data_IF_293712908070
#
_entry.id   IF_293712908070
#
_cell.length_a   1.000
_cell.length_b   1.000
_cell.length_c   1.000
_cell.angle_alpha   90.00
_cell.angle_beta   90.00
_cell.angle_gamma   90.00
#
_symmetry.space_group_name_H-M   'P 1'
#
loop_
_entity.id
_entity.type
_entity.pdbx_description
1 polymer ?
#
# COMPACT_ATOMS: atom_id res chain seq x y z
N UNK A 1 -6.69 -11.73 1.27
CA UNK A 1 -5.89 -11.28 -0.08
C UNK A 1 -6.61 -12.39 -1.65
N UNK A 2 -5.73 -11.71 -2.42
CA UNK A 2 -6.22 -12.52 -4.07
C UNK A 2 -5.43 -12.09 -4.60
N UNK A 3 -5.20 -12.97 -5.82
CA UNK A 3 -4.33 -12.99 -6.68
C UNK A 3 -4.38 -11.90 -7.65
N UNK A 4 -3.65 -11.52 -8.69
CA UNK A 4 -3.90 -10.35 -9.14
C UNK A 4 -5.02 -11.06 -10.09
N UNK A 5 -5.37 -11.57 -10.71
CA UNK A 5 -6.44 -12.42 -11.31
C UNK A 5 -7.75 -12.22 -10.49
N UNK A 6 -7.97 -12.57 -9.45
CA UNK A 6 -8.98 -12.04 -8.43
C UNK A 6 -9.00 -11.00 -8.07
N UNK A 7 -8.42 -10.37 -8.33
CA UNK A 7 -8.50 -8.75 -7.50
C UNK A 7 -8.90 -7.91 -8.80
N UNK A 8 -8.87 -8.18 -10.02
CA UNK A 8 -9.08 -7.58 -11.53
C UNK A 8 -10.35 -8.01 -11.92
N UNK A 9 -10.98 -9.36 -11.46
CA UNK A 9 -12.34 -9.55 -11.59
C UNK A 9 -13.15 -8.28 -10.69
N UNK A 10 -12.61 -7.82 -9.26
CA UNK A 10 -13.45 -7.07 -8.55
C UNK A 10 -13.68 -5.34 -9.14
N UNK A 11 -13.29 -5.32 -9.86
CA UNK A 11 -13.02 -3.81 -10.74
C UNK A 11 -12.17 -3.00 -10.38
N UNK A 12 -11.66 -2.42 -11.62
CA UNK A 12 -10.58 -1.51 -11.33
C UNK A 12 -10.63 0.13 -10.54
N UNK A 13 -12.33 0.05 -10.08
CA UNK A 13 -12.43 1.35 -9.05
C UNK A 13 -12.44 1.08 -7.69
N UNK A 14 -12.02 -0.45 -7.69
CA UNK A 14 -11.68 -0.71 -5.98
C UNK A 14 -10.72 -1.28 -5.54
N UNK A 15 -9.70 -1.78 -6.90
CA UNK A 15 -8.65 -2.51 -7.12
C UNK A 15 -7.70 -1.42 -7.68
N UNK A 16 -7.57 -0.69 -8.50
CA UNK A 16 -6.96 0.78 -9.29
C UNK A 16 -6.68 -0.22 -10.84
N UNK A 17 -6.42 0.36 -11.63
CA UNK A 17 -6.55 0.04 -13.00
C UNK A 17 -4.85 -0.78 -13.42
N UNK A 18 -4.05 -0.45 -12.07
CA UNK A 18 -2.83 -1.08 -12.76
C UNK A 18 -2.40 -2.30 -12.14
N UNK A 19 -4.17 -2.97 -11.57
CA UNK A 19 -4.00 -4.51 -10.96
C UNK A 19 -4.68 -5.09 -12.47
N UNK A 20 -5.28 -4.73 -12.74
CA UNK A 20 -6.07 -5.32 -14.04
C UNK A 20 -5.07 -5.47 -15.24
N UNK A 21 -3.92 -4.58 -15.65
CA UNK A 21 -3.26 -4.49 -16.21
C UNK A 21 -1.94 -5.48 -16.10
N UNK A 22 -1.77 -5.57 -14.94
CA UNK A 22 -0.71 -6.68 -14.37
C UNK A 22 -1.08 -8.22 -14.37
N UNK A 23 -2.34 -8.18 -14.35
CA UNK A 23 -2.90 -9.88 -14.05
C UNK A 23 -3.60 -10.13 -15.90
N UNK A 24 -3.30 -9.61 -16.72
CA UNK A 24 -3.61 -9.19 -18.12
C UNK A 24 -2.14 -10.03 -18.78
N UNK A 25 -1.07 -9.26 -17.82
CA UNK A 25 0.25 -9.94 -18.46
C UNK A 25 0.52 -11.57 -17.63
N UNK A 26 0.13 -11.69 -16.23
CA UNK A 26 0.37 -12.72 -15.82
C UNK A 26 0.75 -13.05 -14.60
N UNK A 27 1.39 -11.28 -14.35
CA UNK A 27 2.29 -11.21 -13.41
C UNK A 27 1.98 -11.87 -11.96
N UNK A 28 3.13 -12.46 -11.34
CA UNK A 28 2.92 -13.08 -10.11
C UNK A 28 2.83 -11.93 -8.98
N UNK A 29 1.86 -12.13 -8.21
CA UNK A 29 1.86 -11.50 -7.21
C UNK A 29 0.47 -12.03 -6.65
N UNK A 30 0.36 -10.82 -5.22
CA UNK A 30 -0.81 -10.99 -4.46
C UNK A 30 -1.26 -9.64 -4.28
N UNK A 31 -2.46 -9.19 -3.88
CA UNK A 31 -3.42 -7.95 -3.89
C UNK A 31 -3.98 -7.76 -2.27
N UNK A 32 -3.39 -7.26 -1.41
CA UNK A 32 -4.21 -7.07 0.00
C UNK A 32 -5.22 -6.09 -0.54
N UNK A 33 -6.82 -6.32 -0.52
CA UNK A 33 -7.51 -5.34 -0.18
C UNK A 33 -7.55 -4.27 0.43
N UNK A 34 -8.46 -3.25 0.22
CA UNK A 34 -8.59 -2.35 1.16
C UNK A 34 -8.90 -2.55 2.40
N UNK A 35 -10.11 -3.47 2.29
CA UNK A 35 -11.03 -3.68 3.77
C UNK A 35 -9.91 -4.71 4.83
N UNK A 36 -8.87 -5.02 4.36
CA UNK A 36 -7.90 -5.82 5.10
C UNK A 36 -7.30 -4.33 5.93
N UNK A 37 -6.71 -3.36 4.99
CA UNK A 37 -6.32 -2.77 5.90
C UNK A 37 -7.47 -1.44 6.40
N UNK A 38 -8.74 -0.96 6.32
CA UNK A 38 -9.67 -0.74 6.95
C UNK A 38 -10.19 -1.57 8.01
N UNK A 39 -10.18 -2.94 8.51
CA UNK A 39 -10.16 -3.31 9.31
C UNK A 39 -8.82 -3.25 10.90
N UNK A 40 -7.49 -2.97 10.05
CA UNK A 40 -6.47 -2.66 11.27
C UNK A 40 -7.07 -1.40 12.09
N UNK A 41 -7.45 -0.30 10.79
CA UNK A 41 -7.58 0.94 11.32
C UNK A 41 -8.59 1.13 12.51
N UNK A 42 -9.75 0.05 11.99
CA UNK A 42 -10.77 -0.24 12.86
C UNK A 42 -10.52 -0.82 14.36
N UNK A 43 -10.10 -1.99 14.22
CA UNK A 43 -9.56 -2.81 15.25
C UNK A 43 -8.91 -2.23 16.33
N UNK A 44 -7.95 -1.30 16.06
CA UNK A 44 -7.18 -0.32 17.25
C UNK A 44 -7.94 1.13 17.38
N UNK A 45 -9.36 1.20 16.81
CA UNK A 45 -9.75 2.46 16.80
C UNK A 45 -9.09 4.00 16.31
N UNK A 46 -8.34 3.45 15.32
CA UNK A 46 -7.75 4.74 14.66
C UNK A 46 -8.43 5.55 14.33
N UNK A 47 -9.77 5.86 13.60
CA UNK A 47 -9.94 6.67 13.09
C UNK A 47 -10.50 7.89 13.92
N UNK A 48 -10.65 7.32 14.73
CA UNK A 48 -10.93 8.25 16.14
C UNK A 48 -9.28 9.04 16.77
N UNK A 49 -8.46 8.25 16.79
CA UNK A 49 -7.11 8.80 17.61
C UNK A 49 -7.05 9.87 16.59
N UNK A 50 -6.97 9.51 15.25
CA UNK A 50 -6.36 10.26 14.16
C UNK A 50 -7.59 11.30 14.21
N UNK A 51 -8.73 11.53 14.29
CA UNK A 51 -9.73 12.50 14.53
C UNK A 51 -9.33 13.59 15.23
N UNK A 52 -8.93 13.14 16.82
CA UNK A 52 -8.62 14.01 17.67
C UNK A 52 -7.16 14.37 17.51
N UNK A 53 -6.39 13.81 16.78
CA UNK A 53 -4.62 13.79 16.46
C UNK A 53 -5.00 15.62 15.67
N UNK A 54 -5.94 15.30 14.40
CA UNK A 54 -6.38 16.47 13.17
C UNK A 54 -7.38 17.51 13.60
N UNK A 55 -7.60 17.09 14.79
CA UNK A 55 -8.89 18.02 15.25
C UNK A 55 -8.17 19.52 15.32
N UNK A 56 -7.22 19.84 15.33
CA UNK A 56 -6.62 21.67 15.62
C UNK A 56 -6.75 22.33 13.84
N UNK A 57 -6.45 21.22 12.98
CA UNK A 57 -6.67 21.22 11.34
C UNK A 57 -7.38 22.31 10.94
N UNK A 58 -7.52 23.52 10.21
CA UNK A 58 -8.50 24.14 9.42
C UNK A 58 -8.22 23.50 8.11
N UNK A 59 -8.90 22.90 7.13
CA UNK A 59 -9.02 22.17 6.13
C UNK A 59 -9.26 23.84 4.78
N UNK A 60 -9.53 24.91 5.46
CA UNK A 60 -9.55 26.34 4.71
C UNK A 60 -8.13 27.02 4.90
N UNK A 61 -7.43 26.40 6.40
CA UNK A 61 -6.38 27.53 5.99
C UNK A 61 -5.53 26.38 7.05
N UNK A 62 -4.63 25.83 6.08
CA UNK A 62 -3.25 24.94 6.50
C UNK A 62 -2.45 25.45 7.43
N UNK A 63 -2.16 25.45 8.62
CA UNK A 63 -1.12 25.35 9.09
C UNK A 63 0.07 24.67 8.82
N UNK A 64 1.02 24.91 8.01
CA UNK A 64 2.17 23.40 7.59
C UNK A 64 3.18 23.31 8.37
N UNK A 65 3.34 24.02 9.51
CA UNK A 65 4.38 23.63 10.48
C UNK A 65 3.50 22.59 11.47
N UNK A 66 2.56 23.09 11.72
CA UNK A 66 1.42 22.01 12.91
C UNK A 66 1.32 20.88 12.25
N UNK A 67 0.87 20.85 10.73
CA UNK A 67 0.56 19.87 9.85
C UNK A 67 1.38 18.83 9.74
N UNK A 68 2.81 19.52 9.68
CA UNK A 68 4.09 18.67 9.57
C UNK A 68 4.19 17.67 11.08
N UNK A 69 4.53 18.65 12.04
CA UNK A 69 4.74 17.83 13.36
C UNK A 69 3.10 16.48 13.73
N UNK A 70 1.74 17.07 13.38
CA UNK A 70 0.77 15.90 13.41
C UNK A 70 0.68 14.79 12.59
N UNK A 71 1.41 15.39 11.46
CA UNK A 71 1.16 14.29 10.56
C UNK A 71 2.59 13.26 10.80
N UNK A 72 3.99 13.24 11.79
CA UNK A 72 4.71 12.51 11.85
C UNK A 72 4.33 11.91 13.21
N UNK A 73 3.31 11.88 14.28
CA UNK A 73 2.93 11.51 15.56
C UNK A 73 1.62 10.76 14.46
N UNK A 74 0.82 10.63 13.33
CA UNK A 74 0.01 10.00 12.72
C UNK A 74 0.92 8.74 12.06
N UNK A 75 1.97 8.70 11.25
CA UNK A 75 2.75 8.15 10.71
C UNK A 75 3.66 7.04 12.06
N UNK A 76 3.87 7.67 13.47
CA UNK A 76 4.27 6.87 14.38
C UNK A 76 2.93 5.84 14.82
N UNK A 77 1.91 6.63 14.95
CA UNK A 77 0.71 5.79 15.76
C UNK A 77 0.08 4.74 14.78
N UNK A 78 0.43 4.73 13.30
CA UNK A 78 0.14 3.58 12.87
C UNK A 78 1.36 2.73 12.90
N UNK A 79 2.44 3.09 12.71
CA UNK A 79 3.81 2.43 13.05
C UNK A 79 3.66 1.47 14.25
N UNK A 80 3.22 2.01 15.04
CA UNK A 80 3.01 1.39 16.67
C UNK A 80 1.71 0.38 17.07
N UNK A 81 0.86 1.26 16.39
CA UNK A 81 -0.71 0.01 16.66
C UNK A 81 -0.40 -1.53 15.75
N UNK A 82 -1.13 -2.46 16.88
CA UNK A 82 -0.87 -4.17 16.39
C UNK A 82 -1.90 -4.25 15.65
N UNK A 83 -1.75 -5.20 15.12
CA UNK A 83 -2.66 -5.93 13.84
C UNK A 83 -3.35 -6.95 14.72
N UNK A 84 -4.78 -7.73 14.74
CA UNK A 84 -5.03 -8.47 15.24
C UNK A 84 -4.23 -9.75 14.66
N UNK A 85 -3.87 -10.71 15.88
CA UNK A 85 -3.00 -12.16 15.38
C UNK A 85 -3.87 -13.36 14.41
N UNK A 86 -5.26 -13.25 14.46
CA UNK A 86 -5.86 -13.51 13.56
C UNK A 86 -5.88 -12.45 11.72
N UNK A 87 -5.60 -12.02 11.65
CA UNK A 87 -5.17 -11.18 10.59
C UNK A 87 -3.65 -11.63 10.42
N UNK A 88 -2.71 -11.11 11.09
CA UNK A 88 -1.19 -11.55 11.12
C UNK A 88 -1.44 -12.99 10.39
N UNK A 89 -2.21 -14.11 11.12
CA UNK A 89 -1.89 -15.17 10.72
C UNK A 89 -2.24 -15.80 8.79
N UNK A 90 -3.82 -14.77 8.92
CA UNK A 90 -4.62 -14.62 7.94
C UNK A 90 -3.62 -14.37 6.69
N UNK A 91 -2.34 -13.19 6.87
CA UNK A 91 -1.56 -12.61 5.81
C UNK A 91 -0.38 -13.63 5.53
N UNK A 92 0.47 -14.29 6.74
CA UNK A 92 1.07 -15.27 6.34
C UNK A 92 0.48 -15.98 5.73
N UNK A 93 -0.17 -16.84 5.87
CA UNK A 93 -0.81 -17.90 4.79
C UNK A 93 -0.96 -17.21 3.64
N UNK A 94 -1.93 -16.25 3.18
CA UNK A 94 -1.82 -15.46 1.89
C UNK A 94 -0.38 -15.31 1.16
N UNK A 95 0.71 -14.76 1.91
CA UNK A 95 1.96 -14.64 1.62
C UNK A 95 2.46 -16.40 0.85
N UNK A 96 2.17 -17.15 2.01
CA UNK A 96 2.96 -18.32 1.27
C UNK A 96 1.99 -18.90 -0.05
N UNK A 97 0.70 -18.88 0.10
CA UNK A 97 -0.22 -19.14 -1.27
C UNK A 97 -0.10 -18.58 -2.08
N UNK A 98 0.82 -17.48 -2.11
CA UNK A 98 0.78 -16.25 -3.20
C UNK A 98 2.60 -17.14 -3.42
N UNK A 99 3.04 -17.80 -3.22
CA UNK A 99 4.82 -17.98 -3.03
C UNK A 99 5.83 -16.69 -3.00
N UNK A 100 5.25 -15.97 -1.79
CA UNK A 100 5.99 -14.97 -1.44
C UNK A 100 6.73 -15.10 -0.12
N UNK A 101 6.72 -16.48 0.56
CA UNK A 101 6.63 -16.62 2.09
C UNK A 101 8.36 -16.84 2.11
N UNK A 102 8.86 -16.39 1.15
CA UNK A 102 10.49 -16.28 1.19
C UNK A 102 11.60 -15.51 -0.38
N UNK A 103 12.34 -14.67 -0.14
CA UNK A 103 13.01 -14.00 -0.71
C UNK A 103 12.73 -12.53 -0.66
N UNK A 104 13.77 -11.72 -1.67
CA UNK A 104 12.71 -10.78 -1.41
C UNK A 104 11.70 -10.16 -2.24
N UNK A 105 10.88 -8.87 -1.48
CA UNK A 105 9.81 -8.45 -2.15
C UNK A 105 9.21 -7.46 -1.47
N UNK A 106 8.70 -6.34 -2.59
CA UNK A 106 8.01 -4.89 -2.43
C UNK A 106 6.53 -4.75 -2.51
N UNK A 107 6.49 -3.87 -1.60
CA UNK A 107 5.02 -3.45 -1.17
C UNK A 107 4.16 -2.19 -1.89
N UNK A 108 3.59 -1.76 -2.75
CA UNK A 108 3.32 -0.44 -2.92
C UNK A 108 1.70 -0.01 -3.18
N UNK A 109 0.98 0.87 -3.81
CA UNK A 109 0.05 1.43 -3.65
C UNK A 109 -0.03 0.97 -5.27
N UNK A 110 -1.23 0.59 -5.64
CA UNK A 110 -1.79 0.48 -7.61
C UNK A 110 -1.79 1.97 -7.51
N UNK A 111 -1.07 2.10 -8.84
CA UNK A 111 -0.47 3.49 -10.01
C UNK A 111 0.67 4.79 -9.06
N UNK A 112 1.27 3.88 -8.05
CA UNK A 112 1.65 4.75 -7.33
C UNK A 112 3.75 4.18 -7.64
N UNK A 113 4.66 5.17 -7.60
CA UNK A 113 6.10 4.41 -7.83
C UNK A 113 6.55 4.41 -6.07
N UNK A 114 6.41 5.15 -5.41
CA UNK A 114 6.99 4.68 -3.86
C UNK A 114 6.44 3.38 -3.20
N UNK A 115 7.64 2.53 -3.23
CA UNK A 115 7.48 1.38 -2.70
C UNK A 115 8.01 1.22 -1.10
N UNK A 116 7.75 -0.13 -0.51
CA UNK A 116 8.01 -0.46 0.39
C UNK A 116 8.79 -1.89 0.20
N UNK A 117 10.32 -2.22 0.53
CA UNK A 117 11.00 -3.24 0.51
C UNK A 117 11.09 -4.56 2.02
N UNK A 118 11.15 -5.71 1.28
CA UNK A 118 11.23 -6.76 2.45
C UNK A 118 11.90 -8.04 2.40
N UNK A 119 12.77 -8.38 3.01
CA UNK A 119 13.17 -9.32 2.83
C UNK A 119 12.52 -10.65 3.75
N UNK A 120 11.84 -11.26 2.87
CA UNK A 120 11.03 -12.70 3.92
C UNK A 120 11.51 -13.43 4.23
N UNK A 121 11.87 -13.74 5.24
CA UNK A 121 11.35 -15.66 5.94
C UNK A 121 10.42 -15.76 6.78
N UNK A 122 9.87 -16.92 6.49
CA UNK A 122 8.89 -17.33 7.78
C UNK A 122 9.19 -17.03 9.00
N UNK A 123 7.63 -16.59 9.64
CA UNK A 123 6.98 -16.79 9.49
C UNK A 123 5.95 -15.12 8.00
N UNK A 124 7.28 -14.36 7.84
CA UNK A 124 6.81 -13.13 7.07
C UNK A 124 6.69 -12.19 7.86
N UNK A 125 7.00 -11.16 8.87
CA UNK A 125 7.66 -10.40 9.41
C UNK A 125 7.65 -9.50 9.13
N UNK A 126 8.62 -9.64 8.54
CA UNK A 126 9.67 -8.08 7.75
C UNK A 126 8.39 -7.41 6.66
N UNK A 127 7.95 -8.46 5.75
CA UNK A 127 6.65 -7.99 4.82
C UNK A 127 5.56 -7.17 5.51
N UNK A 128 5.06 -7.86 6.35
CA UNK A 128 3.75 -7.24 7.49
C UNK A 128 4.71 -5.59 8.04
N UNK A 129 5.75 -5.96 8.39
CA UNK A 129 6.72 -4.00 8.80
C UNK A 129 6.50 -3.56 7.41
N UNK A 130 6.87 -3.98 6.13
CA UNK A 130 6.98 -3.20 4.80
C UNK A 130 5.29 -2.73 4.71
N UNK A 131 4.43 -3.41 4.76
CA UNK A 131 2.77 -3.01 5.06
C UNK A 131 2.53 -2.02 6.21
N UNK A 132 3.26 -2.16 7.17
CA UNK A 132 2.81 -0.79 8.34
C UNK A 132 3.57 0.29 7.85
N UNK A 133 4.82 -0.02 7.18
CA UNK A 133 5.60 1.34 6.50
C UNK A 133 4.82 1.89 5.63
N UNK A 134 4.19 1.51 4.35
CA UNK A 134 3.86 1.79 3.52
C UNK A 134 2.67 2.36 3.85
N UNK A 135 1.73 1.75 4.94
CA UNK A 135 0.56 2.38 5.58
C UNK A 135 1.04 3.91 6.67
N UNK A 136 2.49 3.78 6.91
CA UNK A 136 2.31 5.17 7.43
C UNK A 136 2.58 5.83 6.76
N UNK A 137 3.25 6.16 5.58
CA UNK A 137 3.44 6.63 4.57
C UNK A 137 2.41 7.47 3.82
N UNK A 138 0.97 6.66 3.99
CA UNK A 138 -0.34 7.86 3.78
C UNK A 138 -0.63 8.92 4.59
N UNK A 139 0.13 9.15 5.79
CA UNK A 139 0.30 10.08 6.83
C UNK A 139 0.94 10.65 6.49
N UNK A 140 2.10 10.67 5.76
CA UNK A 140 3.39 11.68 5.67
C UNK A 140 2.67 12.99 5.20
N UNK A 141 3.12 14.37 5.71
CA UNK A 141 2.94 15.66 5.26
C UNK A 141 2.29 15.64 4.17
N UNK A 142 3.06 15.38 3.13
CA UNK A 142 2.48 15.50 1.43
C UNK A 142 1.53 15.02 1.29
N UNK A 143 1.15 13.31 1.76
CA UNK A 143 0.35 12.97 1.47
C UNK A 143 -1.45 13.35 2.12
N UNK A 144 -1.02 13.50 3.70
CA UNK A 144 -1.95 14.27 4.58
C UNK A 144 -2.28 15.78 3.81
N UNK A 145 -1.45 16.72 3.13
CA UNK A 145 -1.89 17.89 2.62
C UNK A 145 -3.03 17.65 1.48
N UNK A 146 -1.87 16.69 0.26
CA UNK A 146 -3.26 16.04 -0.64
C UNK A 146 -4.43 15.75 -0.74
N UNK A 147 -4.42 14.94 0.57
CA UNK A 147 -6.07 14.40 0.96
C UNK A 147 -6.92 15.84 1.22
N UNK A 148 -6.23 16.79 2.24
CA UNK A 148 -6.89 17.66 2.53
C UNK A 148 -7.48 18.77 1.66
N UNK A 149 -6.80 18.89 0.77
CA UNK A 149 -6.78 19.78 -0.66
C UNK A 149 -8.10 19.17 -1.76
N UNK A 150 -7.98 18.01 -2.04
CA UNK A 150 -9.14 16.55 -2.76
C UNK A 150 -10.44 16.86 -1.85
N UNK A 151 -10.27 16.53 -0.60
CA UNK A 151 -11.89 16.07 0.26
C UNK A 151 -11.62 16.71 1.07
N UNK A 152 -10.73 18.03 1.63
CA UNK A 152 -11.47 18.94 2.84
C UNK A 152 -10.89 18.26 4.36
N UNK A 153 -10.50 16.69 3.84
CA UNK A 153 -10.62 16.55 5.58
C UNK A 153 -9.63 14.70 5.57
N UNK A 154 -8.99 14.78 6.50
CA UNK A 154 -8.19 13.23 7.09
C UNK A 154 -8.92 12.24 7.32
N UNK A 155 -10.19 11.91 6.83
CA UNK A 155 -10.58 10.77 6.73
C UNK A 155 -10.23 9.50 6.23
N UNK A 156 -10.47 8.25 7.28
CA UNK A 156 -9.90 6.90 6.38
C UNK A 156 -9.86 6.54 5.01
N UNK A 157 -8.84 6.46 4.64
CA UNK A 157 -8.93 6.08 2.97
C UNK A 157 -7.87 4.37 2.75
N UNK A 158 -8.52 4.04 3.42
CA UNK A 158 -7.74 2.51 3.00
C UNK A 158 -8.32 2.04 1.57
N UNK A 159 -6.96 1.99 1.26
CA UNK A 159 -6.50 1.39 -0.75
C UNK A 159 -6.02 -0.04 -0.70
N UNK A 160 -5.92 -0.44 -1.62
CA UNK A 160 -5.40 -2.00 -2.23
C UNK A 160 -3.78 -1.49 -2.06
N UNK A 161 -3.35 -2.45 -1.47
CA UNK A 161 -1.88 -2.90 -1.88
C UNK A 161 -1.39 -3.94 -2.74
N UNK A 162 -0.48 -3.41 -3.48
CA UNK A 162 0.38 -4.84 -4.31
C UNK A 162 1.51 -5.59 -3.47
N UNK A 163 1.62 -6.58 -3.65
CA UNK A 163 2.61 -7.59 -2.68
C UNK A 163 3.43 -8.08 -4.21
N UNK A 164 4.48 -7.92 -4.92
CA UNK A 164 5.03 -8.36 -6.00
C UNK A 164 6.55 -8.90 -5.45
N UNK A 165 7.01 -10.33 -6.28
CA UNK A 165 8.30 -10.62 -5.80
C UNK A 165 9.58 -9.66 -6.21
N UNK A 166 10.42 -9.77 -5.60
CA UNK A 166 11.66 -9.06 -5.70
C UNK A 166 12.13 -7.92 -5.56
N UNK A 167 13.21 -6.71 -5.86
CA UNK A 167 13.26 -5.96 -5.37
C UNK A 167 12.35 -4.86 -5.84
N UNK A 168 12.41 -3.33 -5.92
CA UNK A 168 11.44 -2.87 -6.31
C UNK A 168 12.25 -2.47 -7.93
N UNK A 169 10.82 -2.40 -8.69
CA UNK A 169 11.56 -2.31 -10.12
C UNK A 169 11.74 -1.03 -10.42
N UNK A 170 12.23 -1.42 -11.59
CA UNK A 170 13.30 -0.09 -12.27
C UNK A 170 12.04 -0.14 -13.78
N UNK A 171 12.32 1.74 -14.25
CA UNK A 171 11.39 1.64 -15.78
C UNK A 171 12.62 1.56 -17.10
N UNK A 172 11.53 0.31 -17.64
CA UNK A 172 12.23 -0.29 -18.60
C UNK A 172 11.70 0.18 -20.37
N UNK A 173 12.03 0.57 -20.69
CA UNK A 173 11.89 2.05 -21.76
C UNK A 173 10.94 0.63 -23.51
N UNK A 174 12.06 -0.07 -23.01
CA UNK A 174 11.55 -1.20 -24.14
C UNK A 174 10.36 -2.29 -24.12
N UNK A 175 10.62 -2.41 -22.29
CA UNK A 175 9.03 -3.36 -22.35
C UNK A 175 8.02 -2.37 -22.52
N UNK A 176 7.90 -0.72 -22.17
CA UNK A 176 6.84 -0.27 -22.15
C UNK A 176 6.39 0.17 -23.25
N UNK A 177 7.62 0.11 -24.18
CA UNK A 177 7.29 -0.15 -25.81
C UNK A 177 6.41 -1.18 -26.24
N UNK A 178 7.03 -2.19 -25.69
CA UNK A 178 6.47 -3.28 -26.70
C UNK A 178 4.97 -3.65 -26.03
N UNK A 179 4.65 -3.50 -24.48
CA UNK A 179 3.31 -3.11 -23.81
C UNK A 179 2.22 -2.18 -24.69
N UNK A 180 2.92 -1.09 -25.03
CA UNK A 180 2.44 0.17 -25.70
C UNK A 180 2.00 1.03 -24.39
N UNK A 181 2.65 1.22 -23.23
CA UNK A 181 2.38 1.63 -22.02
C UNK A 181 3.07 2.85 -21.56
N UNK A 182 3.10 3.99 -21.04
CA UNK A 182 3.79 4.90 -20.79
C UNK A 182 5.21 4.43 -19.70
N UNK A 183 5.23 3.39 -18.70
CA UNK A 183 5.91 3.20 -18.46
C UNK A 183 5.27 1.53 -18.20
N UNK A 184 6.51 0.62 -17.78
CA UNK A 184 6.71 -0.54 -17.34
C UNK A 184 8.12 -0.77 -16.15
N UNK A 185 7.73 -1.62 -14.94
CA UNK A 185 8.86 -1.45 -13.99
C UNK A 185 9.07 -3.28 -14.38
N UNK A 186 10.51 -2.96 -14.08
CA UNK A 186 10.98 -4.90 -14.18
C UNK A 186 11.76 -4.99 -12.79
N UNK A 187 11.89 -5.88 -12.64
CA UNK A 187 13.28 -6.25 -11.92
C UNK A 187 13.68 -7.77 -12.08
N UNK A 188 14.44 -8.15 -11.31
CA UNK A 188 15.09 -9.68 -11.16
C UNK A 188 14.44 -10.56 -11.36
N UNK A 189 12.85 -10.81 -11.77
CA UNK A 189 12.02 -11.63 -12.01
C UNK A 189 11.02 -11.43 -12.86
N UNK A 190 11.74 -9.86 -13.88
CA UNK A 190 10.57 -9.73 -14.96
C UNK A 190 9.91 -8.08 -14.39
N UNK A 191 8.34 -8.43 -15.46
CA UNK A 191 7.40 -7.75 -15.37
C UNK A 191 6.94 -7.61 -13.73
N UNK A 192 7.00 -6.13 -12.95
CA UNK A 192 6.66 -6.19 -11.43
C UNK A 192 6.00 -4.70 -11.38
N UNK A 193 5.29 -3.38 -12.61
CA UNK A 193 4.98 -2.60 -12.54
C UNK A 193 4.23 -2.22 -13.95
N UNK A 194 3.01 -1.76 -13.80
CA UNK A 194 2.16 -0.73 -15.04
C UNK A 194 1.52 0.08 -14.33
N UNK A 195 2.06 1.00 -13.68
CA UNK A 195 1.34 2.62 -12.95
C UNK A 195 1.16 3.04 -13.96
#
# INVERSE_FOLDING_TARGET
>A
MLTLGEAARRGAGRMGEEVGRLAAQDVRGMVVPPEFEEAFYLGVNLPEQLGRLFAPINPRRVDEDALEELSARAEALIRTSFLMDDAVQLFYRALRNAGLDRGAVHVRRPGHLPTEEAQVTPPGTAALQAFKRLWASDWAFGAVLTRLDETGGVGLDARPTLVLPGLTGTPDPLMAGALGVPTALVNEVGLVGLP
#
